data_IF_899105120078
#
_entry.id   IF_899105120078
#
_cell.length_a   1.000
_cell.length_b   1.000
_cell.length_c   1.000
_cell.angle_alpha   90.00
_cell.angle_beta   90.00
_cell.angle_gamma   90.00
#
_symmetry.space_group_name_H-M   'P 1'
#
loop_
_entity.id
_entity.type
_entity.pdbx_description
1 polymer ?
#
# COMPACT_ATOMS: atom_id res chain seq x y z
N UNK A 1 3.44 23.37 19.38
CA UNK A 1 3.63 22.00 19.58
C UNK A 1 4.70 21.57 18.61
N UNK A 2 5.74 20.27 19.11
CA UNK A 2 6.42 19.75 18.25
C UNK A 2 5.35 18.50 17.74
N UNK A 3 5.68 19.06 16.47
CA UNK A 3 5.27 17.88 15.31
C UNK A 3 5.78 16.17 15.48
N UNK A 4 5.16 15.04 16.28
CA UNK A 4 5.41 14.20 16.31
C UNK A 4 5.17 13.19 15.37
N UNK A 5 6.18 13.19 14.22
CA UNK A 5 6.55 12.34 13.30
C UNK A 5 5.70 11.15 13.32
N UNK A 6 4.85 10.18 13.33
CA UNK A 6 4.27 8.80 13.20
C UNK A 6 5.24 8.53 13.51
N UNK A 7 5.01 7.02 14.30
CA UNK A 7 5.97 6.20 14.41
C UNK A 7 6.00 5.05 13.35
N UNK A 8 7.11 4.38 13.08
CA UNK A 8 7.30 3.55 12.01
C UNK A 8 6.01 3.19 11.61
N UNK A 9 5.53 2.02 12.52
CA UNK A 9 4.26 1.58 12.56
C UNK A 9 3.06 1.46 12.92
N UNK A 10 2.75 2.97 12.91
CA UNK A 10 1.69 3.49 12.85
C UNK A 10 1.95 3.90 10.75
N UNK A 11 3.17 4.51 10.22
CA UNK A 11 2.68 4.76 9.21
C UNK A 11 2.49 3.29 8.26
N UNK A 12 3.01 2.45 8.68
CA UNK A 12 2.84 0.75 7.72
C UNK A 12 0.94 0.56 8.19
N UNK A 13 0.75 0.50 9.39
CA UNK A 13 -0.60 0.28 9.42
C UNK A 13 -1.52 0.95 8.75
N UNK A 14 -1.08 2.47 8.35
CA UNK A 14 -1.91 3.29 7.69
C UNK A 14 -1.82 3.15 6.09
N UNK A 15 -0.50 2.41 5.72
CA UNK A 15 -0.11 2.45 4.25
C UNK A 15 -1.15 0.60 4.28
N UNK A 16 -1.03 0.07 5.11
CA UNK A 16 -1.31 -1.32 4.55
C UNK A 16 -3.32 -1.22 4.84
N UNK A 17 -3.76 -0.15 5.13
CA UNK A 17 -5.32 0.30 5.42
C UNK A 17 -5.31 0.94 4.03
N UNK A 18 -4.60 1.99 3.04
CA UNK A 18 -4.68 2.57 1.83
C UNK A 18 -4.80 1.22 1.23
N UNK A 19 -3.87 -0.24 1.21
CA UNK A 19 -3.85 -1.05 0.45
C UNK A 19 -4.77 -1.62 0.09
N UNK A 20 -5.89 -1.84 1.78
CA UNK A 20 -7.39 -2.60 1.68
C UNK A 20 -7.97 -1.75 1.11
N UNK A 21 -8.10 -0.68 0.68
CA UNK A 21 -9.16 0.32 0.19
C UNK A 21 -8.89 0.35 -1.18
N UNK A 22 -7.18 0.79 -1.89
CA UNK A 22 -7.49 0.09 -2.80
C UNK A 22 -7.98 -0.94 -3.43
N UNK A 23 -7.37 -2.35 -2.92
CA UNK A 23 -7.47 -3.68 -3.22
C UNK A 23 -9.29 -3.96 -3.89
N UNK A 24 -10.13 -2.95 -2.95
CA UNK A 24 -11.68 -3.26 -2.73
C UNK A 24 -11.78 -2.60 -3.95
N UNK A 25 -11.37 -1.43 -4.66
CA UNK A 25 -11.70 -0.54 -6.30
C UNK A 25 -11.16 -1.20 -6.97
N UNK A 26 -9.69 -2.76 -7.14
CA UNK A 26 -9.39 -2.86 -7.83
C UNK A 26 -10.48 -4.44 -7.93
N UNK A 27 -11.19 -5.10 -7.25
CA UNK A 27 -11.72 -6.48 -7.08
C UNK A 27 -13.06 -5.70 -7.58
N UNK A 28 -13.49 -4.49 -7.30
CA UNK A 28 -15.26 -3.92 -8.20
C UNK A 28 -14.66 -3.98 -9.72
N UNK A 29 -13.16 -3.05 -10.23
CA UNK A 29 -12.81 -2.95 -11.76
C UNK A 29 -12.95 -4.30 -12.29
N UNK A 30 -12.23 -5.79 -11.57
CA UNK A 30 -12.41 -6.71 -12.02
C UNK A 30 -13.64 -7.69 -11.66
N UNK A 31 -14.71 -7.21 -11.53
CA UNK A 31 -16.68 -7.43 -11.52
C UNK A 31 -16.06 -8.95 -10.45
N UNK A 32 -14.93 -8.83 -9.13
CA UNK A 32 -15.29 -9.81 -8.39
C UNK A 32 -15.70 -9.54 -7.49
N UNK A 33 -16.63 -10.61 -6.93
CA UNK A 33 -17.51 -10.43 -5.32
C UNK A 33 -16.73 -11.22 -4.12
N UNK A 34 -15.48 -10.93 -3.94
CA UNK A 34 -14.90 -11.09 -2.38
C UNK A 34 -15.18 -10.67 -1.01
N UNK A 35 -15.68 -11.64 -0.43
CA UNK A 35 -15.72 -10.89 0.86
C UNK A 35 -15.01 -10.55 1.42
N UNK A 36 -15.23 -9.03 2.36
CA UNK A 36 -14.10 -8.12 2.54
C UNK A 36 -13.14 -8.64 3.68
N UNK A 37 -13.37 -9.86 4.39
CA UNK A 37 -12.62 -10.26 5.37
C UNK A 37 -11.38 -11.32 4.44
N UNK A 38 -11.64 -11.71 3.28
CA UNK A 38 -10.76 -12.60 2.53
C UNK A 38 -10.24 -11.86 1.09
N UNK A 39 -10.90 -10.47 1.10
CA UNK A 39 -9.78 -9.38 0.37
C UNK A 39 -8.85 -8.85 1.18
N UNK A 40 -9.01 -8.63 2.87
CA UNK A 40 -8.23 -7.85 3.44
C UNK A 40 -7.20 -9.06 3.35
N UNK A 41 -7.43 -10.40 3.59
CA UNK A 41 -6.35 -11.32 4.09
C UNK A 41 -5.43 -11.40 2.54
N UNK A 42 -5.81 -11.04 1.69
CA UNK A 42 -5.43 -11.26 0.24
C UNK A 42 -4.44 -10.06 0.30
N UNK A 43 -5.18 -8.77 0.47
CA UNK A 43 -3.95 -7.61 0.77
C UNK A 43 -2.74 -8.02 1.78
N UNK A 44 -3.17 -8.13 2.87
CA UNK A 44 -2.31 -8.68 3.92
C UNK A 44 -0.94 -9.47 3.48
N UNK A 45 -0.98 -10.41 2.70
CA UNK A 45 0.01 -11.11 1.67
C UNK A 45 0.55 -10.53 1.03
N UNK A 46 0.06 -9.92 0.01
CA UNK A 46 0.33 -9.04 -0.99
C UNK A 46 1.62 -7.82 -0.84
N UNK A 47 0.86 -7.70 0.84
CA UNK A 47 1.94 -6.37 0.77
C UNK A 47 3.02 -7.00 1.91
N UNK A 48 2.81 -7.86 2.17
CA UNK A 48 3.72 -9.02 3.28
C UNK A 48 5.06 -9.34 2.55
N UNK A 49 4.65 -9.87 1.76
CA UNK A 49 5.25 -10.37 0.14
C UNK A 49 6.34 -8.97 -0.23
N UNK A 50 5.74 -7.91 -0.77
CA UNK A 50 6.24 -6.44 -1.23
C UNK A 50 7.12 -6.22 -0.36
N UNK A 51 6.68 -6.60 1.18
CA UNK A 51 7.64 -5.77 2.03
C UNK A 51 9.36 -6.92 2.36
N UNK A 52 8.54 -8.31 2.27
CA UNK A 52 9.78 -8.69 2.43
C UNK A 52 10.73 -8.62 1.07
N UNK A 53 10.17 -8.12 -0.10
CA UNK A 53 10.87 -8.47 -1.12
C UNK A 53 12.09 -7.24 -0.71
N UNK A 54 11.35 -6.25 -0.37
CA UNK A 54 12.03 -4.50 -0.78
C UNK A 54 12.89 -4.39 0.85
N UNK A 55 13.18 -5.33 1.82
CA UNK A 55 13.79 -5.26 3.22
C UNK A 55 12.63 -4.41 4.07
N UNK A 56 11.75 -4.12 4.50
CA UNK A 56 11.00 -3.01 5.09
C UNK A 56 11.08 -3.70 6.74
N UNK A 57 11.76 -3.31 7.72
CA UNK A 57 11.20 -4.18 8.77
C UNK A 57 10.05 -3.00 9.16
N UNK A 58 8.57 -3.53 9.60
CA UNK A 58 7.65 -3.03 9.84
C UNK A 58 7.44 -2.24 11.24
N UNK A 59 8.40 -2.70 11.69
CA UNK A 59 9.07 -2.24 13.24
C UNK A 59 9.64 -0.76 12.96
N UNK A 60 10.61 -0.61 12.41
CA UNK A 60 11.54 0.31 11.77
C UNK A 60 11.64 0.70 10.04
N UNK A 61 10.13 0.78 9.40
CA UNK A 61 11.04 1.09 8.28
C UNK A 61 11.39 2.59 7.98
N UNK A 62 12.09 2.31 6.66
CA UNK A 62 13.19 3.09 6.03
C UNK A 62 12.15 3.44 5.22
N UNK A 63 12.27 4.85 4.67
CA UNK A 63 11.35 5.67 3.51
C UNK A 63 11.46 4.69 2.07
N UNK A 64 12.56 4.72 1.71
CA UNK A 64 13.32 4.21 0.51
C UNK A 64 12.71 2.09 0.54
N UNK A 65 12.53 1.53 1.34
CA UNK A 65 11.84 0.10 1.56
C UNK A 65 10.94 1.21 1.21
N UNK A 66 10.09 1.41 1.77
CA UNK A 66 8.56 1.71 1.79
C UNK A 66 8.19 2.52 0.46
N UNK A 67 9.12 3.07 -0.04
CA UNK A 67 8.79 3.65 -1.68
C UNK A 67 8.85 2.18 -2.78
N UNK A 68 10.14 1.73 -2.60
CA UNK A 68 10.06 0.05 -3.11
C UNK A 68 8.73 -0.66 -2.90
N UNK A 69 8.47 -0.61 -2.11
CA UNK A 69 7.70 -1.94 -1.83
C UNK A 69 6.06 -1.24 -2.49
N UNK A 70 6.34 -0.06 -2.48
CA UNK A 70 5.01 0.57 -2.56
C UNK A 70 4.93 0.78 -4.82
N UNK A 71 6.13 1.46 -5.11
CA UNK A 71 6.55 0.73 -6.54
C UNK A 71 6.24 -1.02 -7.19
N UNK A 72 6.46 -1.60 -6.27
CA UNK A 72 6.26 -3.08 -7.24
C UNK A 72 4.72 -3.00 -6.89
N UNK A 73 3.96 -2.54 -5.90
CA UNK A 73 2.57 -2.70 -5.64
C UNK A 73 2.09 -1.99 -6.81
N UNK A 74 2.32 -0.88 -7.63
CA UNK A 74 2.01 -0.13 -8.67
C UNK A 74 2.14 -1.24 -10.04
N UNK A 75 3.36 -1.66 -10.34
CA UNK A 75 3.58 -2.74 -11.46
C UNK A 75 2.87 -3.77 -11.30
N UNK A 76 2.51 -4.46 -9.91
CA UNK A 76 1.34 -5.46 -10.29
C UNK A 76 -0.08 -5.18 -10.56
N UNK A 77 -0.39 -4.19 -9.82
CA UNK A 77 -1.87 -3.73 -10.08
C UNK A 77 -2.18 -3.16 -11.38
N UNK A 78 -0.84 -2.43 -12.59
CA UNK A 78 -0.90 -2.08 -13.71
C UNK A 78 -0.44 -3.25 -14.78
N UNK A 79 0.12 -4.50 -14.15
CA UNK A 79 -0.44 -5.60 -14.78
C UNK A 79 -1.42 -6.46 -14.81
N UNK A 80 -1.95 -6.55 -13.68
CA UNK A 80 -3.78 -6.93 -13.46
C UNK A 80 -4.54 -6.47 -14.05
N UNK A 81 -4.30 -4.83 -14.16
CA UNK A 81 -5.57 -3.77 -14.71
C UNK A 81 -5.66 -3.65 -15.77
N UNK A 82 -4.27 -3.26 -16.42
CA UNK A 82 -3.65 -2.86 -17.71
C UNK A 82 -4.09 -1.03 -17.20
N UNK A 83 -4.86 -0.69 -18.88
CA UNK A 83 -5.63 0.35 -18.85
C UNK A 83 -6.45 1.05 -17.71
N UNK A 84 -7.29 0.44 -16.86
CA UNK A 84 -8.13 0.56 -16.01
C UNK A 84 -7.39 0.52 -14.54
N UNK A 85 -5.91 0.19 -14.08
CA UNK A 85 -5.09 0.80 -13.23
C UNK A 85 -5.11 2.30 -12.74
N UNK A 86 -4.98 3.16 -14.43
CA UNK A 86 -4.58 4.53 -14.08
C UNK A 86 -5.49 5.50 -12.77
N UNK A 87 -6.98 5.46 -12.80
CA UNK A 87 -7.80 6.15 -11.95
C UNK A 87 -7.48 5.77 -10.53
N UNK A 88 -7.17 4.53 -9.85
CA UNK A 88 -6.78 3.66 -8.78
C UNK A 88 -5.81 3.87 -8.02
N UNK A 89 -4.69 3.84 -9.12
CA UNK A 89 -3.61 4.09 -8.41
C UNK A 89 -2.91 6.07 -8.29
N UNK A 90 -3.46 6.66 -9.35
CA UNK A 90 -3.55 7.52 -9.12
C UNK A 90 -4.17 8.41 -7.79
N UNK A 91 -5.21 7.97 -7.55
CA UNK A 91 -6.27 8.07 -6.29
C UNK A 91 -5.26 7.65 -5.03
N UNK A 92 -4.70 6.42 -4.95
CA UNK A 92 -4.16 5.50 -3.62
C UNK A 92 -2.68 5.84 -3.86
N UNK A 93 -2.31 5.59 -4.40
CA UNK A 93 -0.46 6.58 -4.63
C UNK A 93 -0.24 7.94 -3.46
N UNK A 94 -1.18 8.83 -4.50
CA UNK A 94 -0.85 10.17 -3.57
C UNK A 94 -1.02 9.89 -1.87
N UNK A 95 -1.72 9.44 -1.43
CA UNK A 95 -1.98 9.36 -0.10
C UNK A 95 -1.23 8.44 0.75
N UNK A 96 -0.95 7.20 0.09
CA UNK A 96 0.59 6.54 0.12
C UNK A 96 1.83 7.03 0.32
N UNK A 97 2.26 7.94 -0.66
CA UNK A 97 3.23 8.73 -0.97
C UNK A 97 3.43 9.97 0.55
N UNK A 98 1.96 10.19 0.85
CA UNK A 98 2.07 11.93 1.80
C UNK A 98 2.54 10.90 3.50
N UNK A 99 1.79 9.39 3.16
CA UNK A 99 2.16 8.72 4.58
C UNK A 99 3.93 8.82 4.86
N UNK A 100 4.47 8.47 3.15
CA UNK A 100 6.23 7.73 3.82
C UNK A 100 6.92 9.07 3.56
N UNK A 101 6.44 10.60 3.08
CA UNK A 101 7.07 11.43 3.58
C UNK A 101 7.06 12.00 5.03
N UNK A 102 6.01 11.55 5.59
CA UNK A 102 6.05 12.04 6.66
C UNK A 102 7.04 11.32 8.06
N UNK A 103 7.68 9.98 7.56
CA UNK A 103 8.05 9.50 8.16
C UNK A 103 9.56 10.30 8.38
N UNK A 104 10.72 10.08 9.37
CA UNK A 104 11.62 10.38 9.87
C UNK A 104 13.05 9.27 8.27
N UNK A 105 14.15 10.23 8.11
CA UNK A 105 14.67 8.96 7.51
C UNK A 105 15.08 8.05 8.12
#
# INVERSE_FOLDING_TARGET
MPNKKPSGKIAVKRLINCFETANKEINEALGQKVPEKELRARVQLFVGDAFKKCDVDVNNPTKDGLRQAMELCKINTEKMLGAKAEPIIKKHYKEMSEIIEKLPE
#
